data_IF_604978661064
#
_entry.id   IF_604978661064
#
_cell.length_a   1.000
_cell.length_b   1.000
_cell.length_c   1.000
_cell.angle_alpha   90.00
_cell.angle_beta   90.00
_cell.angle_gamma   90.00
#
_symmetry.space_group_name_H-M   'P 1'
#
loop_
_entity.id
_entity.type
_entity.pdbx_description
1 polymer ?
#
# COMPACT_ATOMS: atom_id res chain seq x y z
N UNK A 1 1.72 32.70 82.87
CA UNK A 1 2.98 31.76 81.82
C UNK A 1 2.02 30.98 81.03
N UNK A 2 0.91 30.24 80.84
CA UNK A 2 -0.05 29.56 80.12
C UNK A 2 0.01 30.43 78.94
N UNK A 3 -0.62 31.20 78.69
CA UNK A 3 -0.85 32.17 77.29
C UNK A 3 -0.02 32.32 76.73
N UNK A 4 1.21 32.80 77.02
CA UNK A 4 2.48 32.93 76.34
C UNK A 4 3.01 31.69 75.16
N UNK A 5 3.18 30.40 75.98
CA UNK A 5 3.30 29.07 75.13
C UNK A 5 2.14 28.89 74.38
N UNK A 6 1.03 28.94 74.37
CA UNK A 6 -0.12 28.62 73.09
C UNK A 6 0.09 29.60 72.23
N UNK A 7 0.45 30.79 71.95
CA UNK A 7 0.40 31.57 71.17
C UNK A 7 2.18 31.42 70.64
N UNK A 8 2.74 31.04 70.96
CA UNK A 8 4.36 30.70 70.45
C UNK A 8 3.92 29.05 69.74
N UNK A 9 2.98 28.43 70.08
CA UNK A 9 2.73 27.13 69.44
C UNK A 9 1.82 27.80 68.19
N UNK A 10 0.79 28.42 68.11
CA UNK A 10 0.38 28.87 66.82
C UNK A 10 0.92 29.66 65.97
N UNK A 11 1.91 30.63 66.39
CA UNK A 11 2.67 30.81 65.36
C UNK A 11 3.84 30.18 64.95
N UNK A 12 4.48 29.02 65.00
CA UNK A 12 5.63 27.66 64.79
C UNK A 12 4.51 26.95 64.00
N UNK A 13 3.08 26.57 63.91
CA UNK A 13 2.39 25.94 63.67
C UNK A 13 1.85 26.40 61.82
N UNK A 14 1.50 27.47 62.04
CA UNK A 14 1.31 28.59 60.77
C UNK A 14 2.46 28.58 60.18
N UNK A 15 3.80 28.78 60.39
CA UNK A 15 4.90 28.86 59.28
C UNK A 15 5.08 27.60 58.97
N UNK A 16 5.13 26.35 59.80
CA UNK A 16 5.41 25.16 58.46
C UNK A 16 3.88 24.54 57.84
N UNK A 17 3.03 25.41 57.72
CA UNK A 17 2.35 24.95 56.51
C UNK A 17 2.37 26.18 55.22
N UNK A 18 3.44 26.67 55.22
CA UNK A 18 3.55 27.50 54.48
C UNK A 18 5.51 27.16 53.40
N UNK A 19 5.59 25.88 54.27
CA UNK A 19 6.38 25.35 53.41
C UNK A 19 5.96 24.22 52.46
N UNK A 20 5.46 24.06 51.93
CA UNK A 20 4.91 23.24 50.74
C UNK A 20 6.06 23.02 49.82
N UNK A 21 6.61 22.65 49.49
CA UNK A 21 7.47 22.16 48.32
C UNK A 21 6.79 22.40 47.34
N UNK A 22 7.14 23.40 46.29
CA UNK A 22 6.17 23.43 45.14
C UNK A 22 7.34 22.49 44.32
N UNK A 23 6.28 21.19 44.03
CA UNK A 23 6.87 20.25 43.25
C UNK A 23 6.95 20.93 41.82
N UNK A 24 7.91 20.84 41.37
CA UNK A 24 7.58 21.27 39.66
C UNK A 24 7.04 20.37 38.89
N UNK A 25 5.66 21.11 38.63
CA UNK A 25 4.53 20.34 37.90
C UNK A 25 5.45 19.97 36.70
N UNK A 26 5.00 18.45 35.91
CA UNK A 26 5.78 17.66 34.87
C UNK A 26 5.55 18.78 34.24
N UNK A 27 6.27 19.21 33.26
CA UNK A 27 5.96 20.59 32.10
C UNK A 27 5.48 19.27 31.00
N UNK A 28 4.34 19.42 31.00
CA UNK A 28 3.27 18.96 29.70
C UNK A 28 4.26 19.00 28.48
N UNK A 29 5.07 17.90 28.01
CA UNK A 29 5.62 17.95 26.64
C UNK A 29 4.85 18.15 25.66
N UNK A 30 4.96 19.43 25.56
CA UNK A 30 3.95 19.89 24.31
C UNK A 30 4.10 19.12 23.02
N UNK A 31 3.42 18.02 22.66
CA UNK A 31 3.37 17.12 21.56
C UNK A 31 3.91 18.05 20.54
N UNK A 32 4.76 17.90 19.50
CA UNK A 32 5.03 18.86 19.00
C UNK A 32 3.76 18.52 17.75
N UNK A 33 3.37 19.81 17.34
CA UNK A 33 2.30 19.46 15.87
C UNK A 33 2.93 18.76 15.05
N UNK A 34 2.03 18.13 14.46
CA UNK A 34 2.10 17.13 13.36
C UNK A 34 2.78 17.93 12.19
N UNK A 35 3.94 17.65 11.56
CA UNK A 35 4.74 18.40 10.50
C UNK A 35 5.17 17.62 9.08
N UNK A 36 4.29 18.44 8.24
CA UNK A 36 5.22 17.13 7.34
C UNK A 36 6.12 17.64 6.45
N UNK A 37 7.19 17.07 5.46
CA UNK A 37 8.00 16.77 4.88
C UNK A 37 8.16 17.58 3.74
N UNK A 38 6.71 17.07 3.18
CA UNK A 38 6.74 17.20 1.84
C UNK A 38 4.56 17.17 1.47
N UNK A 39 4.51 18.19 1.08
CA UNK A 39 3.20 18.41 0.68
C UNK A 39 3.14 18.44 -0.74
N UNK A 40 2.35 17.63 -1.60
CA UNK A 40 1.79 18.04 -3.29
C UNK A 40 0.78 17.89 -3.54
N UNK A 41 0.28 18.65 -4.06
CA UNK A 41 -1.27 19.58 -4.53
C UNK A 41 -0.89 19.20 -6.05
N UNK A 42 -1.49 18.19 -6.08
CA UNK A 42 -2.15 18.05 -7.79
C UNK A 42 -3.54 18.52 -8.12
N UNK A 43 -3.28 19.10 -9.19
CA UNK A 43 -4.56 20.13 -9.66
C UNK A 43 -5.35 19.67 -11.39
N UNK A 44 -5.82 18.87 -11.28
CA UNK A 44 -6.28 18.56 -12.91
C UNK A 44 -7.72 18.63 -13.32
N UNK A 45 -7.39 19.93 -13.74
CA UNK A 45 -9.01 20.32 -14.60
C UNK A 45 -9.78 19.78 -15.45
N UNK A 46 -10.77 19.27 -15.50
CA UNK A 46 -11.79 18.34 -16.53
C UNK A 46 -10.46 17.49 -17.02
N UNK A 47 -10.15 16.62 -16.16
CA UNK A 47 -9.18 15.78 -16.63
C UNK A 47 -10.63 13.69 -17.13
N UNK A 48 -11.11 13.52 -15.53
CA UNK A 48 -12.36 12.53 -16.04
C UNK A 48 -13.15 12.89 -15.84
N UNK A 49 -13.43 14.33 -15.57
CA UNK A 49 -15.17 14.58 -15.33
C UNK A 49 -15.18 16.26 -15.43
N UNK A 50 -16.22 16.40 -16.70
CA UNK A 50 -16.25 17.86 -16.87
C UNK A 50 -16.85 19.04 -15.96
N UNK A 51 -16.33 19.92 -16.43
CA UNK A 51 -17.06 21.04 -15.47
C UNK A 51 -16.08 20.80 -13.85
N UNK A 52 -15.29 20.08 -13.38
CA UNK A 52 -14.45 19.68 -12.19
C UNK A 52 -13.15 19.98 -12.12
N UNK A 53 -12.63 19.88 -11.29
CA UNK A 53 -11.24 19.84 -10.87
C UNK A 53 -10.96 18.40 -9.99
N UNK A 54 -10.38 17.66 -10.11
CA UNK A 54 -9.59 16.56 -9.80
C UNK A 54 -8.56 17.64 -8.99
N UNK A 55 -8.49 17.17 -7.57
CA UNK A 55 -7.31 18.02 -6.32
C UNK A 55 -6.99 16.65 -5.82
N UNK A 56 -5.54 16.42 -5.79
CA UNK A 56 -5.17 15.53 -4.92
C UNK A 56 -3.94 15.92 -3.67
N UNK A 57 -4.12 15.47 -2.77
CA UNK A 57 -3.59 16.63 -1.51
C UNK A 57 -2.96 14.73 -1.05
N UNK A 58 -1.18 14.83 -1.61
CA UNK A 58 -0.40 14.10 -1.18
C UNK A 58 0.63 14.51 0.02
N UNK A 59 0.66 14.00 1.19
CA UNK A 59 1.22 14.40 2.20
C UNK A 59 2.39 12.83 3.10
N UNK A 60 3.48 13.80 3.59
CA UNK A 60 4.35 12.82 4.05
C UNK A 60 4.90 13.63 5.23
N UNK A 61 4.18 12.92 6.28
CA UNK A 61 4.74 13.20 7.70
C UNK A 61 6.69 12.97 7.41
N UNK A 62 6.99 14.04 8.47
CA UNK A 62 8.32 14.38 8.63
C UNK A 62 9.01 13.05 9.54
N UNK A 63 10.15 12.36 9.01
CA UNK A 63 10.73 11.07 10.00
C UNK A 63 10.95 11.56 11.52
N UNK A 64 11.02 12.36 11.45
CA UNK A 64 11.72 13.27 12.70
C UNK A 64 10.62 13.20 13.97
N UNK A 65 8.78 13.82 13.33
CA UNK A 65 7.82 13.79 13.50
C UNK A 65 7.07 12.16 13.58
N UNK A 66 6.18 12.35 14.91
CA UNK A 66 5.28 11.06 15.48
C UNK A 66 3.95 11.33 14.76
N UNK A 67 4.05 10.12 14.18
CA UNK A 67 2.64 10.06 13.49
C UNK A 67 1.66 9.90 14.04
N UNK A 68 0.70 11.47 13.88
CA UNK A 68 -0.25 11.57 14.93
C UNK A 68 -1.47 10.41 14.76
N UNK A 69 -2.40 10.06 15.98
CA UNK A 69 -2.88 9.18 15.92
C UNK A 69 -4.61 9.51 14.92
N UNK A 70 -4.36 10.94 14.83
CA UNK A 70 -5.54 11.32 13.94
C UNK A 70 -5.19 13.00 13.22
N UNK A 71 -5.47 12.76 12.22
CA UNK A 71 -5.37 14.34 11.71
C UNK A 71 -6.36 14.34 10.70
N UNK A 72 -6.54 16.28 10.58
CA UNK A 72 -7.59 16.81 10.28
C UNK A 72 -7.44 18.19 9.12
N UNK A 73 -7.46 17.50 7.85
CA UNK A 73 -7.52 18.05 6.55
C UNK A 73 -8.85 18.65 5.96
N UNK A 74 -8.55 20.27 5.67
CA UNK A 74 -10.06 20.95 5.18
C UNK A 74 -10.11 20.59 4.11
N UNK A 75 -11.26 20.78 3.35
CA UNK A 75 -10.98 20.85 1.83
C UNK A 75 -12.20 21.47 1.59
N UNK A 76 -12.65 22.21 0.52
CA UNK A 76 -13.18 23.19 0.17
C UNK A 76 -14.84 22.56 0.17
N UNK A 77 -16.27 23.11 0.88
CA UNK A 77 -17.09 22.90 1.10
C UNK A 77 -17.89 22.23 -0.25
N UNK A 78 -18.12 22.80 -1.54
CA UNK A 78 -18.21 22.90 -3.07
C UNK A 78 -17.58 21.71 -3.40
N UNK A 79 -16.70 20.94 -3.02
CA UNK A 79 -16.31 19.48 -3.63
C UNK A 79 -17.17 18.08 -2.80
N UNK A 80 -17.73 19.17 -1.37
CA UNK A 80 -18.74 17.64 -1.10
C UNK A 80 -17.53 16.91 -0.63
N UNK A 81 -17.96 15.31 0.18
CA UNK A 81 -17.51 14.26 0.42
C UNK A 81 -16.49 14.11 -0.73
N UNK A 82 -14.97 13.55 0.15
CA UNK A 82 -13.69 12.85 -0.93
C UNK A 82 -13.85 11.87 -1.49
N UNK A 83 -13.75 12.02 -2.31
CA UNK A 83 -13.77 10.68 -3.70
C UNK A 83 -12.56 9.39 -2.86
N UNK A 84 -11.41 10.03 -2.62
CA UNK A 84 -10.85 8.85 -1.64
C UNK A 84 -9.91 9.18 -0.45
N UNK A 85 -9.81 8.83 0.60
CA UNK A 85 -8.75 9.10 1.31
C UNK A 85 -7.87 7.55 1.72
N UNK A 86 -6.89 7.84 0.93
CA UNK A 86 -5.83 6.29 1.10
C UNK A 86 -4.45 6.76 1.77
N UNK A 87 -3.50 5.70 2.33
CA UNK A 87 -2.29 5.58 2.11
C UNK A 87 -1.64 4.81 1.35
N UNK A 88 -0.06 4.53 0.90
CA UNK A 88 0.23 3.69 0.10
C UNK A 88 0.53 2.41 1.11
N UNK A 89 0.75 1.28 1.04
CA UNK A 89 0.96 -0.01 1.26
C UNK A 89 2.26 0.10 2.47
N UNK A 90 2.07 -0.11 3.39
CA UNK A 90 3.32 -0.78 4.81
C UNK A 90 4.45 -1.22 3.82
N UNK A 91 5.52 -0.54 3.46
CA UNK A 91 7.12 -0.99 3.23
C UNK A 91 7.26 -0.10 1.52
N UNK A 92 6.05 0.85 0.92
CA UNK A 92 5.99 1.62 -0.30
C UNK A 92 6.88 2.62 0.67
N UNK A 93 6.88 3.09 1.55
CA UNK A 93 7.33 4.70 2.38
C UNK A 93 8.15 5.28 2.04
N UNK A 94 9.46 4.84 0.92
CA UNK A 94 10.31 5.31 0.67
C UNK A 94 9.79 5.63 -1.09
N UNK A 95 8.65 4.96 -1.55
CA UNK A 95 8.45 5.95 -2.87
C UNK A 95 8.84 7.10 -2.75
N UNK A 96 9.22 8.09 -3.32
CA UNK A 96 8.51 9.31 -3.77
C UNK A 96 7.44 10.21 -3.82
N UNK A 97 6.16 10.51 -3.52
CA UNK A 97 4.65 11.18 -3.41
C UNK A 97 4.06 10.82 -4.50
N UNK A 98 4.97 11.14 -6.15
CA UNK A 98 4.72 10.98 -7.45
C UNK A 98 4.39 9.42 -7.68
N UNK A 99 5.09 8.84 -7.39
CA UNK A 99 5.35 6.94 -7.60
C UNK A 99 4.14 6.24 -6.69
N UNK A 100 3.09 6.81 -6.02
CA UNK A 100 2.31 5.65 -4.93
C UNK A 100 1.41 5.01 -5.94
N UNK A 101 1.38 3.98 -6.42
CA UNK A 101 0.79 2.95 -7.24
C UNK A 101 -0.08 2.09 -6.51
N UNK A 102 -0.05 1.62 -5.20
CA UNK A 102 -1.01 0.67 -4.60
C UNK A 102 -1.40 1.65 -3.06
N UNK A 103 -2.43 2.04 -3.46
CA UNK A 103 -3.36 3.14 -2.24
C UNK A 103 -4.14 2.10 -1.70
N UNK A 104 -4.49 1.89 -0.08
CA UNK A 104 -5.13 1.17 0.54
C UNK A 104 -5.86 2.52 1.22
N UNK A 105 -7.08 2.35 0.83
CA UNK A 105 -7.88 2.76 1.40
C UNK A 105 -8.31 3.07 2.75
N UNK A 106 -7.96 4.49 3.85
CA UNK A 106 -9.07 4.42 5.24
C UNK A 106 -9.58 3.82 5.67
N UNK A 107 -9.69 3.15 6.65
CA UNK A 107 -11.00 3.02 7.36
C UNK A 107 -10.97 4.37 8.51
N UNK A 108 -12.25 4.18 8.81
CA UNK A 108 -12.16 5.59 9.58
C UNK A 108 -12.53 6.63 9.52
N UNK A 109 -12.52 7.12 7.92
CA UNK A 109 -12.40 8.71 7.59
C UNK A 109 -14.28 9.05 8.02
N UNK A 110 -14.22 10.02 8.72
CA UNK A 110 -15.48 11.02 9.41
C UNK A 110 -15.31 12.42 8.91
N UNK A 111 -16.43 13.00 8.26
CA UNK A 111 -16.32 14.56 7.72
C UNK A 111 -17.26 15.24 8.15
N UNK A 112 -16.82 16.59 8.33
CA UNK A 112 -17.55 17.48 9.54
C UNK A 112 -17.99 18.92 8.37
N UNK A 113 -18.63 18.95 8.28
CA UNK A 113 -19.00 20.56 7.71
C UNK A 113 -18.52 22.11 8.71
N UNK A 114 -17.87 22.43 8.22
CA UNK A 114 -17.49 23.76 9.27
C UNK A 114 -17.11 24.89 8.07
N UNK A 115 -18.60 25.47 7.68
CA UNK A 115 -18.87 26.68 6.95
C UNK A 115 -18.54 26.63 5.30
N UNK A 116 -17.34 27.34 4.92
CA UNK A 116 -16.81 26.72 3.61
C UNK A 116 -15.61 25.54 2.86
N UNK A 117 -15.88 25.12 4.30
CA UNK A 117 -14.85 24.09 4.65
C UNK A 117 -15.81 22.36 5.22
N UNK A 118 -14.63 21.30 4.21
CA UNK A 118 -15.54 19.70 4.97
C UNK A 118 -13.90 19.89 5.82
N UNK A 119 -14.06 19.27 6.94
CA UNK A 119 -12.84 19.09 7.93
C UNK A 119 -12.75 17.11 7.41
N UNK A 120 -12.11 16.50 7.13
CA UNK A 120 -11.97 15.14 6.63
C UNK A 120 -11.07 14.84 7.69
N UNK A 121 -11.50 13.94 9.20
CA UNK A 121 -10.98 13.43 9.79
C UNK A 121 -10.60 11.83 9.83
N UNK A 122 -8.90 11.55 9.93
CA UNK A 122 -9.01 10.04 9.95
C UNK A 122 -7.45 9.91 10.59
N UNK A 123 -7.14 8.26 11.03
CA UNK A 123 -6.20 7.64 11.51
C UNK A 123 -5.07 7.37 10.21
N UNK A 124 -3.98 8.31 9.94
CA UNK A 124 -3.24 8.08 9.01
C UNK A 124 -2.03 6.01 9.49
N UNK A 125 -2.79 5.34 8.53
CA UNK A 125 -1.66 4.49 8.92
C UNK A 125 0.12 4.06 8.29
N UNK A 126 0.29 4.84 7.52
CA UNK A 126 1.76 4.85 7.08
C UNK A 126 1.87 6.68 7.32
N UNK A 127 3.00 6.97 7.41
CA UNK A 127 3.66 8.52 7.40
C UNK A 127 3.27 9.02 6.15
N UNK A 128 2.35 8.52 5.39
CA UNK A 128 1.92 9.11 4.10
C UNK A 128 0.37 8.63 4.10
N UNK A 129 0.02 9.87 3.26
CA UNK A 129 -1.79 10.16 2.98
C UNK A 129 -1.90 10.83 1.82
N UNK A 130 -2.96 10.19 1.15
CA UNK A 130 -3.36 10.74 -0.20
C UNK A 130 -4.83 10.94 0.10
N UNK A 131 -5.42 12.23 0.00
CA UNK A 131 -6.60 12.88 -0.15
C UNK A 131 -7.00 12.97 -1.70
N UNK A 132 -8.40 12.68 -2.19
CA UNK A 132 -8.46 13.26 -3.44
C UNK A 132 -10.18 13.34 -3.43
N UNK A 133 -10.60 14.90 -4.17
CA UNK A 133 -11.39 14.96 -4.15
C UNK A 133 -12.15 15.87 -5.43
N UNK A 134 -13.11 16.06 -6.07
CA UNK A 134 -13.52 16.37 -6.62
C UNK A 134 -14.27 18.22 -6.58
N UNK A 135 -13.69 19.66 -6.53
CA UNK A 135 -14.22 20.66 -6.78
C UNK A 135 -14.69 21.13 -8.02
N UNK A 136 -15.58 22.29 -7.71
CA UNK A 136 -16.66 22.81 -9.48
C UNK A 136 -15.51 23.35 -9.71
N UNK A 137 -15.51 24.03 -11.33
CA UNK A 137 -14.75 24.77 -11.77
C UNK A 137 -16.03 25.58 -12.06
N UNK A 138 -15.44 27.17 -12.24
CA UNK A 138 -16.35 28.33 -12.60
C UNK A 138 -16.05 28.33 -14.64
N UNK A 139 -17.54 27.73 -14.69
CA UNK A 139 -17.20 27.44 -16.34
C UNK A 139 -18.43 28.78 -16.65
N UNK A 140 -18.00 29.57 -17.51
CA UNK A 140 -18.90 30.43 -18.26
C UNK A 140 -18.62 30.68 -20.17
N UNK A 141 -19.50 30.17 -20.74
CA UNK A 141 -18.81 30.17 -22.02
C UNK A 141 -18.06 29.12 -22.40
N UNK A 142 -16.98 29.29 -22.68
CA UNK A 142 -15.52 28.70 -23.22
C UNK A 142 -14.51 29.34 -22.02
N UNK A 143 -14.78 30.31 -20.89
CA UNK A 143 -13.89 30.76 -19.45
C UNK A 143 -14.37 29.85 -18.46
N UNK A 144 -12.76 29.37 -17.92
CA UNK A 144 -12.73 28.20 -16.83
C UNK A 144 -11.92 29.01 -15.84
N UNK A 145 -12.53 29.20 -15.02
CA UNK A 145 -12.20 29.73 -14.01
C UNK A 145 -12.05 29.09 -12.50
N UNK A 146 -10.99 28.46 -11.59
CA UNK A 146 -10.71 27.97 -11.01
C UNK A 146 -9.54 28.19 -9.55
N UNK A 147 -10.13 28.81 -8.26
CA UNK A 147 -8.96 28.96 -7.06
C UNK A 147 -8.95 27.73 -6.80
N UNK A 148 -7.56 27.33 -5.92
CA UNK A 148 -7.55 26.32 -5.05
C UNK A 148 -7.20 26.77 -4.11
N UNK A 149 -7.91 27.11 -2.89
CA UNK A 149 -6.95 27.22 -1.33
C UNK A 149 -6.78 25.87 -0.61
N UNK A 150 -5.79 26.20 0.14
CA UNK A 150 -5.20 25.25 1.40
C UNK A 150 -5.59 26.29 2.76
N UNK A 151 -5.54 25.73 3.54
CA UNK A 151 -5.96 26.40 4.59
C UNK A 151 -4.92 26.65 5.90
N UNK A 152 -4.03 25.62 5.15
CA UNK A 152 -2.56 25.52 6.20
C UNK A 152 -2.74 24.84 7.58
N UNK A 153 -3.82 23.87 7.23
CA UNK A 153 -3.51 22.67 8.49
C UNK A 153 -2.75 22.33 9.14
N UNK A 154 -1.68 21.71 8.44
CA UNK A 154 -0.33 21.39 8.48
C UNK A 154 0.69 22.39 8.42
N UNK A 155 1.66 22.11 8.47
CA UNK A 155 2.88 22.51 8.64
C UNK A 155 3.59 21.87 7.71
N UNK A 156 4.17 22.24 6.53
CA UNK A 156 5.13 21.38 5.86
C UNK A 156 6.33 22.38 5.44
N UNK A 157 7.60 21.29 5.18
CA UNK A 157 8.68 21.77 4.73
C UNK A 157 8.84 22.38 3.03
N UNK A 158 8.12 21.54 2.71
CA UNK A 158 8.57 21.61 0.92
C UNK A 158 6.58 21.20 0.51
N UNK A 159 5.98 22.08 -0.07
CA UNK A 159 4.91 22.07 -0.75
C UNK A 159 5.36 22.33 -2.57
N UNK A 160 4.60 21.84 -3.13
CA UNK A 160 4.65 21.64 -4.41
C UNK A 160 3.39 21.19 -5.09
N UNK A 161 2.74 22.13 -6.37
CA UNK A 161 1.92 22.04 -6.58
C UNK A 161 1.85 21.85 -8.46
N UNK A 162 1.50 20.44 -8.44
CA UNK A 162 1.61 20.18 -10.34
C UNK A 162 0.49 20.26 -10.78
N UNK A 163 0.32 20.91 -11.94
CA UNK A 163 -0.63 20.66 -12.69
C UNK A 163 -0.59 20.15 -13.82
N UNK A 164 -1.60 19.75 -14.77
CA UNK A 164 -1.74 19.36 -15.83
C UNK A 164 -3.20 20.44 -16.85
N UNK A 165 -2.56 20.42 -17.67
CA UNK A 165 -3.38 21.37 -18.65
C UNK A 165 -4.50 20.56 -18.81
N UNK A 166 -5.72 20.85 -18.99
CA UNK A 166 -6.79 20.01 -19.71
C UNK A 166 -6.16 20.41 -21.21
N UNK A 167 -6.57 18.75 -22.10
CA UNK A 167 -6.89 18.77 -23.56
C UNK A 167 -7.48 19.74 -23.81
N UNK A 168 -6.86 20.33 -24.85
CA UNK A 168 -7.57 21.41 -25.91
C UNK A 168 -7.81 23.09 -24.88
N UNK A 169 -7.23 22.98 -23.79
CA UNK A 169 -6.56 24.76 -23.31
C UNK A 169 -6.03 25.23 -24.05
N UNK A 170 -6.51 26.92 -23.98
CA UNK A 170 -5.78 27.65 -24.62
C UNK A 170 -5.99 29.34 -23.99
N UNK A 171 -4.92 29.98 -24.00
CA UNK A 171 -4.86 31.02 -22.99
C UNK A 171 -4.76 30.62 -21.41
N UNK A 172 -3.78 29.65 -21.04
CA UNK A 172 -3.81 29.34 -19.87
C UNK A 172 -3.16 30.37 -19.01
N UNK A 173 -3.45 30.29 -17.86
CA UNK A 173 -2.85 31.79 -16.90
C UNK A 173 -3.00 31.46 -15.35
N UNK A 174 -1.84 31.21 -14.32
CA UNK A 174 -2.41 31.07 -13.48
C UNK A 174 -2.02 32.19 -12.49
N UNK A 175 -1.94 31.88 -11.02
CA UNK A 175 -1.51 33.04 -10.01
C UNK A 175 -1.35 32.11 -8.80
N UNK A 176 -0.10 31.66 -8.46
CA UNK A 176 1.69 32.25 -8.89
C UNK A 176 1.39 31.77 -10.13
N UNK A 177 2.64 32.90 -11.33
CA UNK A 177 2.55 31.91 -12.59
C UNK A 177 3.56 30.59 -12.24
N UNK A 178 2.92 29.68 -13.41
CA UNK A 178 3.41 28.54 -13.39
C UNK A 178 4.86 28.56 -14.01
N UNK A 179 6.40 27.72 -13.73
CA UNK A 179 7.12 27.92 -15.15
C UNK A 179 6.50 26.97 -16.14
N UNK A 180 7.52 26.93 -16.91
CA UNK A 180 7.31 26.45 -18.72
C UNK A 180 6.80 24.68 -18.43
N UNK A 181 5.37 24.96 -18.68
CA UNK A 181 5.20 23.49 -19.02
C UNK A 181 6.01 22.21 -19.66
N UNK A 182 5.97 21.00 -19.43
CA UNK A 182 6.73 19.81 -20.18
C UNK A 182 5.34 18.68 -20.60
N UNK A 183 5.48 18.33 -21.94
CA UNK A 183 4.64 17.84 -22.04
C UNK A 183 4.54 16.00 -21.23
N UNK A 184 3.90 15.24 -20.99
CA UNK A 184 3.73 14.74 -20.05
C UNK A 184 3.65 13.29 -21.14
N UNK A 185 3.88 11.94 -20.22
CA UNK A 185 3.32 10.55 -21.25
C UNK A 185 2.42 10.32 -21.76
N UNK A 186 1.24 11.07 -21.33
CA UNK A 186 -0.35 11.08 -21.90
C UNK A 186 -0.54 12.15 -23.14
N UNK A 187 0.50 13.38 -22.94
CA UNK A 187 0.28 13.96 -23.84
C UNK A 187 -0.03 15.51 -23.15
N UNK A 188 -0.56 15.51 -21.97
CA UNK A 188 -0.68 16.67 -21.98
C UNK A 188 0.31 17.57 -21.04
N UNK A 189 0.01 18.76 -21.07
CA UNK A 189 1.25 19.75 -20.37
C UNK A 189 0.87 20.01 -19.39
N UNK A 190 2.21 19.39 -18.61
CA UNK A 190 2.60 19.25 -16.87
C UNK A 190 2.69 20.50 -16.61
N UNK A 191 2.94 21.03 -15.58
CA UNK A 191 3.52 22.11 -14.90
C UNK A 191 3.97 21.77 -13.16
N UNK A 192 4.77 21.93 -12.80
CA UNK A 192 5.86 21.99 -11.24
C UNK A 192 5.62 23.44 -10.70
N UNK A 193 4.79 23.19 -9.84
CA UNK A 193 5.61 25.03 -8.84
C UNK A 193 5.89 24.78 -7.71
N UNK A 194 7.10 25.17 -7.53
CA UNK A 194 7.29 24.72 -5.76
C UNK A 194 7.42 26.18 -5.32
N UNK A 195 6.39 25.75 -3.70
CA UNK A 195 6.34 27.20 -3.10
C UNK A 195 6.95 27.22 -2.14
N UNK A 196 7.72 26.50 -1.85
CA UNK A 196 8.78 26.57 -0.42
C UNK A 196 8.25 25.70 0.63
N UNK A 197 8.32 26.15 1.69
CA UNK A 197 7.81 25.89 3.23
C UNK A 197 6.66 26.88 3.40
N UNK A 198 5.62 26.16 4.21
CA UNK A 198 4.52 26.68 4.40
C UNK A 198 3.77 26.56 6.32
N UNK A 199 4.12 27.64 6.95
CA UNK A 199 3.64 27.18 8.48
C UNK A 199 2.12 27.04 8.47
N UNK A 200 1.98 26.64 9.73
CA UNK A 200 0.59 25.75 10.16
C UNK A 200 -0.26 27.24 10.29
N UNK A 201 -1.40 27.54 9.85
CA UNK A 201 -2.71 28.43 10.05
C UNK A 201 -1.76 29.56 8.62
N UNK A 202 -0.80 29.35 7.73
CA UNK A 202 -0.62 29.82 6.43
C UNK A 202 -1.52 29.56 5.56
N UNK A 203 -2.49 30.57 4.96
CA UNK A 203 -3.13 30.20 3.82
C UNK A 203 -1.94 30.12 2.57
N UNK A 204 -2.74 29.47 1.56
CA UNK A 204 -1.79 29.30 0.11
C UNK A 204 -2.75 29.14 -0.88
N UNK A 205 -3.23 30.40 -1.53
CA UNK A 205 -4.22 30.67 -2.87
C UNK A 205 -3.56 30.28 -4.09
N UNK A 206 -3.88 29.31 -4.99
CA UNK A 206 -3.18 29.06 -6.25
C UNK A 206 -4.48 28.88 -7.18
N UNK A 207 -4.66 29.84 -8.14
CA UNK A 207 -5.86 30.40 -9.16
C UNK A 207 -5.47 29.98 -10.73
N UNK A 208 -6.32 29.42 -11.60
CA UNK A 208 -6.12 28.61 -13.21
C UNK A 208 -7.10 30.04 -13.92
N UNK A 209 -7.00 30.12 -14.83
CA UNK A 209 -8.02 30.62 -15.81
C UNK A 209 -7.62 30.38 -17.40
N UNK A 210 -8.61 29.31 -18.24
CA UNK A 210 -8.03 28.97 -19.34
C UNK A 210 -9.47 29.18 -20.54
N UNK A 211 -9.17 28.94 -21.63
CA UNK A 211 -10.40 28.89 -22.44
C UNK A 211 -10.35 27.69 -23.38
N UNK A 212 -11.79 27.04 -23.27
CA UNK A 212 -11.69 25.49 -23.65
C UNK A 212 -13.08 25.68 -24.64
N UNK A 213 -12.99 24.83 -25.86
CA UNK A 213 -13.92 25.37 -26.59
C UNK A 213 -14.91 23.69 -26.52
N UNK A 214 -13.68 22.49 -26.44
CA UNK A 214 -13.99 20.87 -26.37
C UNK A 214 -14.54 20.24 -25.07
N UNK A 215 -15.64 20.06 -25.35
CA UNK A 215 -16.93 19.78 -24.26
C UNK A 215 -16.12 18.08 -23.82
N UNK A 216 -15.39 17.62 -24.42
CA UNK A 216 -15.04 16.06 -23.82
C UNK A 216 -13.71 16.03 -22.72
N UNK A 217 -13.71 15.24 -21.62
CA UNK A 217 -12.49 15.48 -20.69
C UNK A 217 -11.66 14.95 -21.52
N UNK A 218 -10.42 15.36 -20.74
CA UNK A 218 -8.64 15.11 -21.40
C UNK A 218 -8.70 13.83 -21.39
N UNK A 219 -9.22 12.57 -20.14
CA UNK A 219 -9.26 11.32 -20.66
C UNK A 219 -9.72 11.02 -21.79
N UNK A 220 -10.87 11.36 -21.72
CA UNK A 220 -11.93 11.15 -23.38
C UNK A 220 -11.57 11.24 -24.13
N UNK A 221 -10.38 12.51 -24.31
CA UNK A 221 -10.51 13.25 -25.52
C UNK A 221 -8.82 12.87 -26.01
N UNK A 222 -8.17 12.38 -24.94
CA UNK A 222 -6.65 11.26 -25.18
C UNK A 222 -6.94 9.86 -25.30
N UNK A 223 -8.41 9.08 -25.55
CA UNK A 223 -8.78 7.79 -25.48
C UNK A 223 -7.97 6.99 -24.03
N UNK A 224 -7.80 7.98 -23.47
CA UNK A 224 -7.06 7.06 -22.05
C UNK A 224 -8.11 6.79 -21.29
N UNK A 225 -9.49 6.20 -21.65
CA UNK A 225 -10.83 5.70 -21.67
C UNK A 225 -10.21 4.01 -21.32
N UNK A 226 -10.15 3.49 -20.34
CA UNK A 226 -11.15 2.11 -20.13
C UNK A 226 -10.82 1.41 -21.32
N UNK A 227 -9.92 0.33 -21.37
CA UNK A 227 -10.18 -0.91 -22.18
C UNK A 227 -11.74 -1.08 -22.55
N UNK A 228 -12.13 -0.40 -23.52
CA UNK A 228 -13.88 -1.10 -24.15
C UNK A 228 -13.74 -2.64 -23.58
N UNK A 229 -14.61 -3.01 -22.59
CA UNK A 229 -14.85 -4.53 -22.31
C UNK A 229 -14.69 -5.48 -23.77
N UNK A 230 -13.34 -5.85 -24.25
CA UNK A 230 -13.58 -6.58 -24.75
C UNK A 230 -15.25 -7.54 -25.05
N UNK A 231 -15.69 -7.38 -26.18
CA UNK A 231 -16.94 -7.89 -26.17
C UNK A 231 -15.96 -9.55 -25.76
N UNK A 232 -17.17 -10.03 -24.04
CA UNK A 232 -16.85 -11.06 -23.39
C UNK A 232 -17.09 -12.42 -24.72
N UNK A 233 -16.37 -13.05 -25.31
CA UNK A 233 -16.24 -14.01 -26.62
C UNK A 233 -17.39 -14.97 -25.94
N UNK A 234 -18.19 -14.81 -26.88
CA UNK A 234 -19.92 -15.18 -26.45
C UNK A 234 -19.73 -16.87 -25.68
N UNK A 235 -19.79 -16.80 -24.71
CA UNK A 235 -19.24 -17.97 -24.03
C UNK A 235 -20.49 -19.35 -24.52
N UNK A 236 -19.07 -19.86 -25.48
CA UNK A 236 -19.27 -21.43 -25.90
C UNK A 236 -20.05 -22.14 -25.07
N UNK A 237 -21.45 -22.31 -25.14
CA UNK A 237 -22.32 -23.09 -24.75
C UNK A 237 -21.23 -23.86 -23.30
N UNK A 238 -21.18 -24.00 -22.14
CA UNK A 238 -20.63 -24.43 -21.38
C UNK A 238 -21.41 -25.93 -21.42
N UNK A 239 -20.50 -26.83 -21.83
CA UNK A 239 -20.89 -28.05 -21.72
C UNK A 239 -21.12 -28.63 -20.65
N UNK A 240 -21.91 -29.02 -19.83
CA UNK A 240 -22.66 -28.74 -18.71
C UNK A 240 -21.65 -30.10 -18.12
N UNK A 241 -21.10 -29.57 -17.33
CA UNK A 241 -20.14 -30.09 -16.60
C UNK A 241 -21.45 -31.44 -15.77
N UNK A 242 -20.95 -32.11 -16.87
CA UNK A 242 -21.47 -33.89 -15.89
C UNK A 242 -20.52 -34.14 -14.25
N UNK A 243 -21.46 -33.76 -13.73
CA UNK A 243 -21.54 -33.93 -11.88
C UNK A 243 -20.84 -35.23 -11.79
N UNK A 244 -19.52 -35.15 -11.51
CA UNK A 244 -18.71 -36.09 -11.01
C UNK A 244 -18.66 -37.43 -10.07
N UNK A 245 -20.08 -37.80 -10.61
CA UNK A 245 -20.58 -39.19 -9.96
C UNK A 245 -19.57 -40.46 -9.89
N UNK A 246 -18.75 -39.77 -11.65
CA UNK A 246 -17.98 -41.50 -11.54
C UNK A 246 -16.91 -40.73 -11.01
N UNK A 247 -16.24 -40.18 -10.55
CA UNK A 247 -15.37 -39.79 -9.16
C UNK A 247 -15.75 -40.31 -7.74
N UNK A 248 -17.30 -40.01 -7.48
CA UNK A 248 -17.64 -40.60 -6.38
C UNK A 248 -17.95 -41.92 -6.22
N UNK A 249 -18.00 -42.25 -7.56
CA UNK A 249 -18.56 -43.53 -7.37
C UNK A 249 -17.12 -44.68 -7.33
N UNK A 250 -16.03 -44.20 -8.47
CA UNK A 250 -14.45 -44.78 -7.83
C UNK A 250 -14.42 -44.40 -6.71
N UNK A 251 -14.26 -43.25 -5.95
CA UNK A 251 -14.24 -43.46 -4.58
C UNK A 251 -14.75 -44.26 -3.51
N UNK A 252 -16.24 -44.49 -3.28
CA UNK A 252 -17.05 -45.48 -2.96
C UNK A 252 -16.31 -46.72 -3.26
N UNK A 253 -16.11 -47.14 -4.27
CA UNK A 253 -15.53 -48.24 -4.80
C UNK A 253 -14.44 -48.43 -3.47
N UNK A 254 -13.55 -48.07 -4.20
CA UNK A 254 -12.58 -47.75 -3.71
C UNK A 254 -11.97 -48.27 -1.56
N UNK A 255 -12.94 -47.19 -1.32
CA UNK A 255 -13.02 -47.57 0.02
C UNK A 255 -13.63 -48.91 0.62
N UNK A 256 -14.64 -49.57 -0.38
CA UNK A 256 -15.20 -50.53 0.18
C UNK A 256 -14.05 -51.62 -0.12
N UNK A 257 -13.59 -51.56 -1.16
CA UNK A 257 -12.09 -52.32 -0.96
C UNK A 257 -10.58 -52.69 -0.01
N UNK A 258 -10.60 -50.81 0.44
CA UNK A 258 -9.89 -50.90 1.73
C UNK A 258 -10.50 -51.66 2.71
N UNK A 259 -11.87 -51.46 3.15
CA UNK A 259 -12.15 -52.06 4.34
C UNK A 259 -12.45 -53.67 3.87
N UNK A 260 -12.74 -54.39 2.54
CA UNK A 260 -12.63 -55.28 2.78
C UNK A 260 -11.55 -55.91 2.91
N UNK A 261 -9.68 -55.17 2.08
CA UNK A 261 -9.14 -55.78 2.73
C UNK A 261 -8.53 -55.94 3.81
N UNK A 262 -8.77 -54.68 5.09
CA UNK A 262 -8.48 -54.77 6.48
C UNK A 262 -8.97 -56.21 7.19
N UNK A 263 -10.56 -56.23 6.86
CA UNK A 263 -10.94 -56.86 7.27
C UNK A 263 -10.71 -58.62 7.29
N UNK A 264 -10.07 -58.64 5.94
CA UNK A 264 -9.57 -60.25 5.02
C UNK A 264 -8.26 -60.17 5.61
N UNK A 265 -7.59 -59.16 5.76
CA UNK A 265 -5.84 -59.34 6.75
C UNK A 265 -6.58 -59.50 8.08
N UNK A 266 -7.30 -59.15 9.01
CA UNK A 266 -7.44 -59.02 10.37
C UNK A 266 -7.93 -60.65 10.54
N UNK A 267 -8.46 -61.29 10.26
CA UNK A 267 -9.26 -62.72 10.06
C UNK A 267 -8.18 -63.39 9.08
N UNK A 268 -7.17 -62.98 8.51
CA UNK A 268 -6.06 -64.08 8.04
C UNK A 268 -5.02 -64.16 8.98
N UNK A 269 -5.18 -63.06 9.70
CA UNK A 269 -3.83 -63.47 11.53
C UNK A 269 -4.59 -63.82 12.41
N UNK A 270 -5.94 -63.81 12.13
CA UNK A 270 -6.30 -64.97 13.20
C UNK A 270 -6.69 -66.35 13.27
N UNK A 271 -6.49 -66.66 11.69
CA UNK A 271 -6.41 -68.19 11.51
C UNK A 271 -4.89 -68.48 11.37
N UNK A 272 -3.71 -67.61 11.96
CA UNK A 272 -2.77 -68.19 12.14
C UNK A 272 -2.28 -69.11 13.94
N UNK A 273 -3.13 -68.10 14.33
CA UNK A 273 -2.31 -68.47 16.14
C UNK A 273 -3.12 -69.88 16.43
N UNK A 274 -3.58 -71.54 15.85
CA UNK A 274 -3.56 -72.62 15.96
C UNK A 274 -2.94 -73.21 15.30
N UNK A 275 -1.87 -73.52 15.52
CA UNK A 275 -0.82 -74.45 15.10
C UNK A 275 -0.39 -75.41 16.20
N UNK A 276 0.03 -76.22 16.55
CA UNK A 276 -0.03 -76.99 17.59
C UNK A 276 2.17 -77.19 17.47
N UNK A 277 2.40 -77.17 18.44
CA UNK A 277 3.79 -76.78 18.55
C UNK A 277 4.27 -78.26 18.19
N UNK A 278 5.42 -78.61 17.42
CA UNK A 278 6.19 -79.82 17.30
C UNK A 278 7.53 -79.26 17.66
N UNK A 279 7.91 -80.49 18.61
CA UNK A 279 9.63 -79.54 19.06
C UNK A 279 10.68 -80.15 17.96
N UNK A 280 11.55 -79.28 17.52
CA UNK A 280 12.92 -79.33 16.85
C UNK A 280 13.51 -80.56 17.13
N UNK A 281 13.98 -81.78 16.46
CA UNK A 281 14.91 -82.66 16.21
C UNK A 281 15.97 -81.88 16.02
N UNK A 282 17.12 -82.39 16.69
CA UNK A 282 18.20 -81.96 16.84
C UNK A 282 19.32 -82.29 15.50
N UNK A 283 19.91 -81.54 14.62
CA UNK A 283 20.90 -82.05 13.62
C UNK A 283 21.94 -81.22 13.64
N UNK A 284 22.83 -81.83 14.26
CA UNK A 284 24.26 -81.59 14.07
C UNK A 284 24.83 -80.87 13.12
N UNK A 285 25.77 -79.59 13.15
CA UNK A 285 27.18 -79.06 12.09
C UNK A 285 26.95 -78.60 11.01
N UNK A 286 27.18 -77.73 11.02
CA UNK A 286 28.74 -77.67 10.29
C UNK A 286 29.18 -75.96 10.39
N UNK A 287 30.40 -75.46 10.68
CA UNK A 287 31.20 -74.57 10.87
C UNK A 287 31.47 -73.77 9.54
N UNK A 288 31.28 -72.71 9.15
CA UNK A 288 31.97 -71.51 7.77
C UNK A 288 32.00 -70.40 8.28
N UNK A 289 33.11 -69.93 8.79
CA UNK A 289 33.55 -68.67 9.37
C UNK A 289 33.63 -67.77 7.96
N UNK A 290 32.99 -66.41 7.80
CA UNK A 290 33.33 -65.70 6.57
C UNK A 290 33.06 -64.13 7.25
N UNK A 291 34.58 -64.07 7.90
CA UNK A 291 34.41 -62.48 7.93
C UNK A 291 33.87 -61.22 6.64
N UNK A 292 33.20 -60.71 6.88
CA UNK A 292 32.74 -59.58 6.22
C UNK A 292 33.16 -58.23 6.44
N UNK A 293 33.45 -57.72 6.22
CA UNK A 293 34.63 -56.27 5.99
C UNK A 293 33.33 -55.31 6.42
N UNK A 294 33.40 -54.50 7.20
CA UNK A 294 32.66 -52.74 7.31
C UNK A 294 33.19 -52.12 5.76
N UNK A 295 32.24 -51.24 5.65
CA UNK A 295 32.48 -50.08 4.77
C UNK A 295 32.94 -48.24 5.51
N UNK A 296 33.88 -47.77 4.94
CA UNK A 296 34.52 -46.85 5.72
C UNK A 296 33.71 -46.09 5.21
N UNK A 297 33.15 -44.82 5.54
CA UNK A 297 32.86 -43.68 5.29
C UNK A 297 33.52 -42.72 5.01
N UNK A 298 33.45 -42.20 3.52
CA UNK A 298 34.49 -41.23 3.30
C UNK A 298 34.15 -39.50 3.36
N UNK A 299 34.49 -38.92 4.16
CA UNK A 299 34.37 -37.37 4.02
C UNK A 299 34.20 -36.99 3.08
N UNK A 300 33.18 -35.70 2.81
CA UNK A 300 32.74 -35.15 0.98
C UNK A 300 33.68 -33.80 1.49
N UNK A 301 34.61 -33.41 0.44
CA UNK A 301 34.83 -31.93 0.36
C UNK A 301 34.73 -30.84 0.51
N UNK A 302 34.72 -30.22 1.07
CA UNK A 302 33.86 -28.55 1.36
C UNK A 302 34.33 -27.77 -0.23
N UNK A 303 32.91 -27.63 -0.80
CA UNK A 303 33.04 -26.77 -2.28
C UNK A 303 33.66 -25.24 -2.13
N UNK A 304 34.61 -25.11 -2.40
CA UNK A 304 35.30 -23.21 -2.33
C UNK A 304 34.58 -23.12 -3.53
N UNK A 305 33.35 -21.67 -3.70
CA UNK A 305 33.22 -20.96 -4.33
C UNK A 305 33.76 -20.01 -5.16
N UNK A 306 34.41 -20.40 -6.23
CA UNK A 306 35.36 -19.68 -6.64
C UNK A 306 34.09 -18.88 -8.00
N UNK A 307 34.59 -17.46 -7.30
CA UNK A 307 33.82 -16.67 -8.54
C UNK A 307 34.32 -16.50 -10.38
N UNK A 308 33.67 -17.08 -10.53
CA UNK A 308 34.26 -16.87 -12.08
C UNK A 308 32.82 -15.78 -12.95
N UNK A 309 33.79 -14.64 -13.03
CA UNK A 309 32.89 -13.63 -13.74
C UNK A 309 32.71 -13.70 -14.51
N UNK A 310 31.64 -13.79 -15.48
CA UNK A 310 31.63 -14.55 -17.35
C UNK A 310 30.48 -13.19 -17.38
N UNK A 311 31.55 -12.18 -17.79
CA UNK A 311 30.49 -10.72 -18.65
C UNK A 311 29.49 -11.63 -19.75
N UNK A 312 27.92 -11.94 -19.24
CA UNK A 312 27.47 -12.47 -20.30
C UNK A 312 26.32 -11.34 -20.28
N UNK A 313 26.20 -10.31 -21.22
CA UNK A 313 25.19 -9.45 -21.26
C UNK A 313 23.35 -9.89 -20.83
N UNK A 314 23.48 -9.71 -20.05
CA UNK A 314 22.09 -9.44 -19.25
C UNK A 314 20.69 -8.61 -19.58
N UNK A 315 19.91 -9.43 -20.54
CA UNK A 315 18.56 -8.84 -21.35
C UNK A 315 17.16 -8.52 -20.06
N UNK A 316 16.61 -7.66 -20.17
CA UNK A 316 15.29 -7.84 -19.49
C UNK A 316 14.02 -8.01 -20.69
N UNK A 317 12.89 -8.18 -19.94
CA UNK A 317 12.12 -8.58 -20.90
C UNK A 317 11.23 -7.34 -20.91
N UNK A 318 10.40 -7.29 -21.93
CA UNK A 318 10.16 -6.07 -22.73
C UNK A 318 9.23 -5.91 -22.29
N UNK A 319 8.35 -6.60 -22.09
CA UNK A 319 6.87 -6.99 -21.55
C UNK A 319 6.44 -6.33 -19.65
N UNK A 320 7.51 -6.89 -19.04
CA UNK A 320 7.43 -7.03 -17.36
C UNK A 320 8.56 -6.79 -17.08
N UNK A 321 9.71 -6.18 -17.40
CA UNK A 321 11.05 -5.98 -17.01
C UNK A 321 11.81 -6.73 -16.13
N UNK A 322 11.36 -8.03 -16.33
CA UNK A 322 12.30 -9.20 -15.24
C UNK A 322 13.76 -9.12 -16.34
N UNK A 323 14.64 -9.57 -14.83
CA UNK A 323 16.19 -10.06 -15.86
C UNK A 323 15.75 -11.50 -16.13
N UNK A 324 16.42 -11.71 -17.41
CA UNK A 324 16.11 -12.82 -18.50
C UNK A 324 17.60 -13.12 -18.43
N UNK A 325 17.45 -14.59 -18.26
CA UNK A 325 19.10 -15.67 -18.53
C UNK A 325 19.06 -15.64 -19.88
N UNK A 326 20.59 -15.84 -20.31
CA UNK A 326 21.01 -16.21 -21.58
C UNK A 326 20.00 -16.71 -22.57
N UNK A 327 19.87 -18.09 -22.03
CA UNK A 327 19.03 -19.10 -22.78
C UNK A 327 17.85 -19.20 -22.37
N UNK A 328 16.83 -17.90 -21.50
CA UNK A 328 15.67 -17.70 -21.63
C UNK A 328 14.94 -17.62 -23.05
N UNK A 329 14.47 -19.20 -23.03
CA UNK A 329 13.49 -18.45 -25.00
C UNK A 329 12.08 -17.86 -24.23
N UNK A 330 11.33 -17.87 -23.15
CA UNK A 330 10.48 -17.20 -22.84
C UNK A 330 10.89 -16.82 -21.39
N UNK A 331 9.75 -15.67 -21.21
CA UNK A 331 10.04 -14.93 -19.52
C UNK A 331 9.53 -15.54 -18.64
N UNK A 332 10.07 -16.34 -17.80
CA UNK A 332 9.17 -16.96 -16.64
C UNK A 332 8.53 -16.65 -15.65
N UNK A 333 8.38 -15.12 -15.82
CA UNK A 333 7.32 -14.49 -14.97
C UNK A 333 5.94 -14.15 -15.70
N UNK A 334 5.88 -13.37 -16.96
CA UNK A 334 4.90 -13.46 -17.96
C UNK A 334 4.62 -13.98 -19.42
N UNK A 335 5.31 -15.11 -19.98
CA UNK A 335 5.12 -16.13 -20.71
C UNK A 335 5.46 -15.49 -22.02
N UNK A 336 6.06 -14.45 -21.74
CA UNK A 336 6.23 -13.58 -23.42
C UNK A 336 7.62 -14.02 -23.87
N UNK A 337 7.24 -14.07 -25.15
CA UNK A 337 8.61 -15.20 -26.12
C UNK A 337 10.12 -14.44 -25.99
N UNK A 338 10.95 -14.17 -25.74
CA UNK A 338 12.17 -13.71 -26.10
C UNK A 338 12.51 -13.50 -27.21
N UNK A 339 12.19 -12.38 -27.99
CA UNK A 339 13.04 -11.65 -29.47
C UNK A 339 14.35 -11.76 -29.11
N UNK A 340 15.01 -12.50 -30.03
CA UNK A 340 16.70 -12.49 -30.31
C UNK A 340 17.15 -14.00 -30.45
N UNK A 341 16.47 -15.36 -30.50
CA UNK A 341 16.97 -16.24 -31.29
C UNK A 341 16.45 -17.01 -32.57
#
# INVERSE_FOLDING_TARGET
MLVRRVILGVVMASFALLALPCAPLPSAQAQSAPRLATLVIDVWPEYDRAATVLVIYRGQFAPSAPIPEQIKIRIPASAGEPSAVASPQPGNEGAPVNQWTELIAQKKVTTTHDGDWIEVTFTPLSRLFNIEFYDKISAVTFDRRYTLTWPGDLSADAVKVNLREPFGATNFQSTPALPLGVTDEEGLVAHQLDVGALAAGKLFVFSIGYLREDKRTSAEALQLVTPVPTPKPAALPVAKEATPWLLIAALGVGLILMIGGVVWYLRSQQAQTFRPYQPPALRKGRRSVRTSRAPRTRPRPAATLTVEETDSAVGFCTQCGKLLRPDDAFCSRCGTRVKGK
#
